data_IF_095221245009
#
_entry.id   IF_095221245009
#
_cell.length_a   1.000
_cell.length_b   1.000
_cell.length_c   1.000
_cell.angle_alpha   90.00
_cell.angle_beta   90.00
_cell.angle_gamma   90.00
#
_symmetry.space_group_name_H-M   'P 1'
#
loop_
_entity.id
_entity.type
_entity.pdbx_description
1 polymer ?
#
# COMPACT_ATOMS: atom_id res chain seq x y z
N UNK A 1 20.95 34.61 -52.03
CA UNK A 1 19.54 33.89 -52.06
C UNK A 1 19.56 32.33 -51.71
N UNK A 2 21.07 31.78 -51.78
CA UNK A 2 21.31 30.70 -50.90
C UNK A 2 21.81 30.17 -49.62
N UNK A 3 22.06 31.26 -49.13
CA UNK A 3 22.94 31.39 -47.88
C UNK A 3 21.61 31.35 -47.13
N UNK A 4 20.89 32.22 -47.21
CA UNK A 4 19.55 32.75 -46.66
C UNK A 4 18.35 31.42 -46.32
N UNK A 5 18.30 30.80 -47.34
CA UNK A 5 17.46 29.55 -47.33
C UNK A 5 18.05 28.33 -46.45
N UNK A 6 19.50 28.25 -46.37
CA UNK A 6 19.74 27.27 -45.51
C UNK A 6 19.66 27.38 -43.85
N UNK A 7 19.90 28.88 -43.57
CA UNK A 7 19.63 29.34 -41.90
C UNK A 7 18.25 29.20 -42.06
N UNK A 8 17.21 29.46 -42.50
CA UNK A 8 15.97 29.59 -42.54
C UNK A 8 15.72 27.52 -42.11
N UNK A 9 16.27 27.18 -42.88
CA UNK A 9 15.95 25.77 -43.12
C UNK A 9 16.33 24.76 -41.55
N UNK A 10 17.65 25.77 -40.71
CA UNK A 10 18.88 25.09 -39.90
C UNK A 10 17.36 25.56 -38.68
N UNK A 11 17.00 26.60 -38.67
CA UNK A 11 16.15 27.44 -37.34
C UNK A 11 14.51 26.39 -37.27
N UNK A 12 13.93 26.21 -38.35
CA UNK A 12 13.27 25.05 -38.57
C UNK A 12 13.01 24.03 -38.00
N UNK A 13 14.26 23.44 -37.77
CA UNK A 13 14.84 22.16 -37.50
C UNK A 13 15.02 22.24 -36.30
N UNK A 14 15.42 23.21 -35.86
CA UNK A 14 16.17 23.41 -33.74
C UNK A 14 14.69 23.25 -33.62
N UNK A 15 13.60 24.08 -33.96
CA UNK A 15 12.39 24.47 -32.60
C UNK A 15 11.76 23.44 -33.26
N UNK A 16 11.88 22.20 -34.48
CA UNK A 16 10.73 21.27 -34.09
C UNK A 16 11.21 19.72 -33.27
N UNK A 17 12.79 19.77 -33.30
CA UNK A 17 13.23 19.21 -31.80
C UNK A 17 12.36 19.37 -30.83
N UNK A 18 12.07 20.52 -30.30
CA UNK A 18 11.70 21.20 -29.00
C UNK A 18 10.06 20.36 -28.42
N UNK A 19 9.26 19.85 -28.69
CA UNK A 19 7.88 19.79 -29.15
C UNK A 19 7.54 18.86 -28.91
N UNK A 20 8.73 17.70 -28.36
CA UNK A 20 8.29 16.24 -27.85
C UNK A 20 8.99 15.59 -26.67
N UNK A 21 8.93 17.15 -25.80
CA UNK A 21 8.54 16.29 -24.59
C UNK A 21 7.01 15.79 -24.51
N UNK A 22 6.79 14.66 -24.50
CA UNK A 22 5.85 13.82 -23.95
C UNK A 22 6.33 14.02 -22.37
N UNK A 23 4.91 14.37 -22.07
CA UNK A 23 4.88 14.74 -20.58
C UNK A 23 4.05 13.14 -20.03
N UNK A 24 5.23 12.26 -20.19
CA UNK A 24 4.48 11.07 -18.86
C UNK A 24 4.02 11.76 -17.80
N UNK A 25 2.60 11.13 -17.96
CA UNK A 25 1.47 11.68 -16.78
C UNK A 25 1.94 10.97 -15.35
N UNK A 26 1.74 11.72 -14.53
CA UNK A 26 2.30 11.49 -13.39
C UNK A 26 2.05 9.92 -12.99
N UNK A 27 3.02 9.27 -12.41
CA UNK A 27 2.41 7.72 -12.00
C UNK A 27 1.51 7.92 -10.64
N UNK A 28 0.89 6.76 -10.66
CA UNK A 28 -0.14 6.87 -10.02
C UNK A 28 -0.13 5.97 -8.75
N UNK A 29 -0.47 6.24 -7.82
CA UNK A 29 -0.37 4.92 -6.25
C UNK A 29 -2.14 4.75 -5.42
N UNK A 30 -2.48 3.79 -5.62
CA UNK A 30 -3.84 3.30 -4.58
C UNK A 30 -3.43 2.88 -3.29
N UNK A 31 -3.88 3.56 -2.27
CA UNK A 31 -3.39 3.28 -0.88
C UNK A 31 -4.62 3.40 -0.44
N UNK A 32 -4.86 2.34 0.31
CA UNK A 32 -5.95 1.67 1.34
C UNK A 32 -5.66 2.15 2.70
N UNK A 33 -6.62 2.54 3.41
CA UNK A 33 -6.45 3.11 5.05
C UNK A 33 -5.57 4.16 4.44
N UNK A 34 -5.78 5.13 3.98
CA UNK A 34 -5.15 6.58 4.09
C UNK A 34 -5.16 7.39 5.04
N UNK A 35 -6.17 6.94 5.57
CA UNK A 35 -6.23 7.93 6.79
C UNK A 35 -5.42 8.11 7.57
N UNK A 36 -4.10 7.37 7.98
CA UNK A 36 -3.65 7.83 9.40
C UNK A 36 -2.72 6.81 9.56
N UNK A 37 -1.15 6.66 10.20
CA UNK A 37 -0.15 5.62 10.43
C UNK A 37 0.17 5.73 9.06
N UNK A 38 0.74 4.17 9.00
CA UNK A 38 1.26 3.89 8.00
C UNK A 38 1.45 4.43 6.61
N UNK A 39 -0.49 4.04 5.86
CA UNK A 39 -1.19 4.75 5.01
C UNK A 39 -1.52 6.19 4.90
N UNK A 40 -1.08 7.15 5.61
CA UNK A 40 -0.88 8.29 5.62
C UNK A 40 0.28 9.02 5.64
N UNK A 41 1.05 8.21 6.05
CA UNK A 41 2.86 8.81 5.81
C UNK A 41 2.99 8.47 4.16
N UNK A 42 2.57 7.24 3.47
CA UNK A 42 2.89 6.88 2.80
C UNK A 42 2.30 7.91 1.30
N UNK A 43 0.92 8.34 1.75
CA UNK A 43 -0.12 9.25 1.07
C UNK A 43 0.80 10.74 0.87
N UNK A 44 1.36 11.28 2.39
CA UNK A 44 2.13 12.01 2.07
C UNK A 44 3.02 12.07 1.39
N UNK A 45 4.01 10.80 1.59
CA UNK A 45 5.47 10.65 0.88
C UNK A 45 5.08 10.59 -0.94
N UNK A 46 4.27 10.16 -1.31
CA UNK A 46 4.17 10.04 -2.78
C UNK A 46 3.49 11.39 -3.13
N UNK A 47 2.78 12.65 -2.61
CA UNK A 47 2.22 13.52 -2.81
C UNK A 47 3.36 14.44 -3.15
N UNK A 48 4.50 14.33 -2.00
CA UNK A 48 5.73 15.05 -2.11
C UNK A 48 6.33 14.90 -3.17
N UNK A 49 6.28 13.29 -3.68
CA UNK A 49 6.98 13.21 -5.16
C UNK A 49 6.04 13.55 -6.33
N UNK A 50 5.13 14.11 -6.38
CA UNK A 50 4.17 14.37 -7.49
C UNK A 50 3.39 13.23 -8.41
N UNK A 51 3.30 12.16 -7.18
CA UNK A 51 2.25 11.54 -7.88
C UNK A 51 0.98 11.69 -7.46
N UNK A 52 -0.22 11.44 -8.69
CA UNK A 52 -1.08 10.68 -7.88
C UNK A 52 -1.75 10.08 -7.16
N UNK A 53 -2.46 10.41 -6.36
CA UNK A 53 -2.93 9.34 -4.82
C UNK A 53 -3.89 9.19 -4.90
N UNK A 54 -4.22 8.19 -5.00
CA UNK A 54 -5.89 7.84 -4.36
C UNK A 54 -5.99 7.28 -3.23
N UNK A 55 -6.30 8.25 -2.41
CA UNK A 55 -6.54 7.38 -0.67
C UNK A 55 -7.60 7.07 -0.36
N UNK A 56 -7.87 6.39 0.14
CA UNK A 56 -9.32 5.50 0.48
C UNK A 56 -9.02 5.47 2.10
N UNK A 57 -10.45 5.36 2.54
CA UNK A 57 -10.72 5.51 4.28
C UNK A 57 -12.09 4.98 4.07
N UNK A 58 -12.27 4.43 5.43
CA UNK A 58 -13.84 4.06 5.58
C UNK A 58 -14.89 4.74 6.72
N UNK A 59 -14.28 5.63 6.42
CA UNK A 59 -14.89 6.85 7.24
C UNK A 59 -16.15 7.18 6.97
N UNK A 60 -17.67 7.20 7.97
CA UNK A 60 -18.65 8.08 6.88
C UNK A 60 -18.40 9.23 6.60
N UNK A 61 -17.58 10.42 7.08
CA UNK A 61 -17.23 11.55 7.00
C UNK A 61 -15.71 11.35 6.50
N UNK A 62 -15.29 12.89 5.67
CA UNK A 62 -13.40 12.42 5.28
C UNK A 62 -12.68 13.24 6.60
N UNK A 63 -11.74 12.15 6.51
CA UNK A 63 -10.81 12.62 7.89
C UNK A 63 -9.97 13.74 6.85
N UNK A 64 -9.97 14.46 8.40
CA UNK A 64 -9.55 15.66 8.35
C UNK A 64 -8.00 16.09 8.14
N UNK A 65 -7.23 14.61 8.17
CA UNK A 65 -6.10 14.49 8.19
C UNK A 65 -5.93 14.13 6.38
N UNK A 66 -6.62 13.18 5.78
CA UNK A 66 -7.09 13.49 4.43
C UNK A 66 -7.42 14.95 3.33
N UNK A 67 -8.53 15.49 4.46
CA UNK A 67 -8.64 16.72 3.77
C UNK A 67 -7.35 17.91 3.92
N UNK A 68 -6.59 17.80 4.74
CA UNK A 68 -5.71 18.67 4.97
C UNK A 68 -4.59 18.19 3.79
N UNK A 69 -4.51 17.36 3.46
CA UNK A 69 -3.58 16.13 2.67
C UNK A 69 -3.60 16.49 0.74
N UNK A 70 -5.17 16.63 0.80
CA UNK A 70 -5.84 17.02 -0.80
C UNK A 70 -6.12 18.50 -0.53
N UNK A 71 -5.97 19.58 0.19
CA UNK A 71 -5.80 20.68 -0.01
C UNK A 71 -4.87 21.38 -0.16
N UNK A 72 -3.33 20.32 0.13
CA UNK A 72 -1.90 20.83 0.02
C UNK A 72 -1.79 19.90 -0.88
N UNK A 73 -1.91 19.51 -1.65
CA UNK A 73 -1.72 18.87 -2.72
C UNK A 73 -2.80 18.04 -4.24
N UNK A 74 -3.05 19.12 -4.93
CA UNK A 74 -3.97 18.71 -5.97
C UNK A 74 -4.43 17.17 -6.38
N UNK A 75 -3.24 17.00 -6.40
CA UNK A 75 -3.46 15.21 -7.42
C UNK A 75 -3.53 14.10 -6.22
N UNK A 76 -4.06 14.92 -4.65
CA UNK A 76 -4.60 13.61 -3.96
C UNK A 76 -6.18 13.88 -4.29
N UNK A 77 -6.53 12.74 -4.53
CA UNK A 77 -7.74 12.17 -4.79
C UNK A 77 -8.37 10.88 -2.97
N UNK A 78 -9.17 11.93 -2.43
CA UNK A 78 -9.61 10.96 -1.46
C UNK A 78 -10.82 10.03 -1.61
N UNK A 79 -10.97 8.57 -1.46
CA UNK A 79 -12.25 8.27 -1.50
C UNK A 79 -12.83 7.65 -0.54
N UNK A 80 -13.55 7.05 -0.37
CA UNK A 80 -14.49 6.17 0.93
C UNK A 80 -14.94 4.44 0.22
N UNK A 81 -14.00 4.33 0.86
CA UNK A 81 -14.16 2.60 1.05
C UNK A 81 -14.21 1.74 2.01
N UNK A 82 -14.74 0.70 2.13
CA UNK A 82 -14.75 -0.44 3.47
C UNK A 82 -13.69 -1.32 2.38
N UNK A 83 -12.82 -2.25 2.83
CA UNK A 83 -12.06 -2.85 2.53
C UNK A 83 -12.79 -4.60 2.68
N UNK A 84 -13.67 -4.60 3.65
CA UNK A 84 -14.50 -5.29 3.94
C UNK A 84 -15.66 -5.59 2.99
N UNK A 85 -16.31 -4.57 2.33
CA UNK A 85 -17.61 -4.54 1.36
C UNK A 85 -16.99 -4.60 0.02
N UNK A 86 -17.71 -5.76 -0.83
CA UNK A 86 -17.27 -6.10 -1.60
C UNK A 86 -18.01 -4.72 -2.91
N UNK A 87 -19.28 -4.55 -2.38
CA UNK A 87 -19.91 -3.63 -3.00
C UNK A 87 -19.67 -2.26 -3.21
N UNK A 88 -18.57 -1.86 -2.27
CA UNK A 88 -17.75 -0.95 -2.10
C UNK A 88 -17.02 -0.40 -3.19
N UNK A 89 -15.91 -1.93 -2.88
CA UNK A 89 -14.69 -1.77 -3.47
C UNK A 89 -15.32 -2.01 -5.44
N UNK A 90 -15.83 -2.58 -5.74
CA UNK A 90 -16.56 -2.75 -7.19
C UNK A 90 -17.20 -1.44 -7.70
N UNK A 91 -18.20 -1.04 -6.91
CA UNK A 91 -18.11 0.94 -7.06
C UNK A 91 -17.04 1.85 -7.07
N UNK A 92 -16.34 1.59 -6.24
CA UNK A 92 -14.92 1.92 -6.87
C UNK A 92 -13.88 1.67 -7.77
N UNK A 93 -13.79 0.19 -8.15
CA UNK A 93 -13.21 0.01 -9.28
C UNK A 93 -14.12 0.71 -10.37
N UNK A 94 -15.36 0.23 -11.02
CA UNK A 94 -15.90 0.96 -11.90
C UNK A 94 -16.04 2.59 -11.86
N UNK A 95 -15.90 3.63 -10.73
CA UNK A 95 -15.34 5.28 -11.11
C UNK A 95 -14.38 5.33 -11.00
N UNK A 96 -13.16 4.40 -11.11
CA UNK A 96 -12.36 4.25 -11.99
C UNK A 96 -11.28 3.80 -12.98
N UNK A 97 -12.46 3.21 -14.07
CA UNK A 97 -12.09 2.48 -14.87
C UNK A 97 -11.57 3.64 -15.66
N UNK A 98 -10.40 2.81 -16.01
CA UNK A 98 -9.64 2.67 -17.30
C UNK A 98 -8.38 4.21 -16.35
N UNK A 99 -8.36 4.74 -15.30
CA UNK A 99 -7.39 4.95 -14.37
C UNK A 99 -5.96 4.11 -14.38
N UNK A 100 -5.12 4.49 -14.99
CA UNK A 100 -3.43 3.45 -14.79
C UNK A 100 -3.68 3.72 -13.55
N UNK A 101 -3.27 2.27 -12.73
CA UNK A 101 -2.59 2.12 -11.29
C UNK A 101 -1.13 1.58 -11.23
N UNK A 102 -0.44 2.21 -11.34
CA UNK A 102 1.28 2.40 -11.20
C UNK A 102 1.79 1.04 -9.64
N UNK A 103 1.30 1.34 -8.87
CA UNK A 103 1.36 0.96 -7.19
C UNK A 103 0.04 1.01 -6.48
N UNK A 104 -0.13 -0.43 -5.73
CA UNK A 104 -1.31 -0.34 -5.41
C UNK A 104 -0.97 -0.88 -4.24
N UNK A 105 -1.36 -0.32 -2.94
CA UNK A 105 -0.70 -0.33 -1.48
C UNK A 105 -2.04 -0.97 -0.21
N UNK A 106 -1.99 -2.14 -0.28
CA UNK A 106 -2.79 -2.72 0.69
C UNK A 106 -2.45 -2.56 1.85
N UNK A 107 -2.66 -1.27 2.58
CA UNK A 107 -2.24 -1.03 3.87
C UNK A 107 -3.55 -1.10 4.54
N UNK A 108 -4.84 -1.09 4.38
CA UNK A 108 -5.48 -1.18 5.47
C UNK A 108 -5.64 -2.04 5.88
N UNK A 109 -5.65 -2.55 7.44
CA UNK A 109 -5.57 -3.94 8.55
C UNK A 109 -6.43 -3.43 9.72
N UNK A 110 -6.28 -4.73 10.39
CA UNK A 110 -6.78 -4.96 11.49
C UNK A 110 -5.61 -5.34 12.31
N UNK A 111 -4.86 -4.38 13.92
CA UNK A 111 -4.06 -5.30 14.26
C UNK A 111 -4.55 -5.15 16.02
N UNK A 112 -5.42 -3.95 16.14
CA UNK A 112 -5.67 -4.53 17.68
C UNK A 112 -6.85 -3.78 17.40
N UNK A 113 -8.29 -4.48 18.17
CA UNK A 113 -9.71 -4.43 18.05
C UNK A 113 -9.83 -3.17 19.34
N UNK A 114 -9.08 -2.98 20.00
CA UNK A 114 -9.25 -2.30 21.71
C UNK A 114 -7.99 -1.40 21.81
N UNK A 115 -7.25 -0.74 23.19
CA UNK A 115 -6.24 -0.77 23.34
C UNK A 115 -5.54 -1.82 23.30
N UNK A 116 -4.45 -1.43 23.24
CA UNK A 116 -3.15 -2.61 23.34
C UNK A 116 -2.91 -2.82 25.14
N UNK A 117 -3.05 -1.88 26.10
CA UNK A 117 -2.61 -2.04 27.41
C UNK A 117 -4.21 -2.44 28.15
N UNK A 118 -5.43 -2.60 27.48
CA UNK A 118 -6.53 -3.13 27.99
C UNK A 118 -6.76 -4.33 28.42
N UNK A 119 -6.70 -5.07 29.78
CA UNK A 119 -6.94 -6.31 30.05
C UNK A 119 -8.15 -6.98 28.99
N UNK A 120 -9.08 -6.74 28.85
CA UNK A 120 -10.24 -7.15 28.08
C UNK A 120 -10.44 -6.95 26.73
N UNK A 121 -9.68 -6.07 26.13
CA UNK A 121 -9.18 -6.20 24.77
C UNK A 121 -7.97 -6.51 23.99
N UNK A 122 -6.93 -6.33 24.43
CA UNK A 122 -5.29 -7.21 24.48
C UNK A 122 -5.82 -8.43 24.65
N UNK A 123 -6.27 -8.24 26.09
CA UNK A 123 -5.87 -9.71 26.64
C UNK A 123 -7.31 -11.06 25.29
N UNK A 124 -8.25 -10.12 24.40
CA UNK A 124 -8.91 -10.92 23.86
C UNK A 124 -8.22 -12.13 22.56
N UNK A 125 -6.78 -11.44 22.78
CA UNK A 125 -6.13 -12.23 21.43
C UNK A 125 -5.75 -13.45 22.07
N UNK A 126 -5.32 -13.91 23.94
CA UNK A 126 -5.21 -14.86 24.44
C UNK A 126 -5.40 -16.11 24.69
N UNK A 127 -4.54 -17.29 24.04
CA UNK A 127 -5.49 -18.66 23.95
C UNK A 127 -5.97 -19.02 26.13
N UNK A 128 -7.16 -19.43 25.91
CA UNK A 128 -7.93 -19.17 26.90
C UNK A 128 -9.27 -18.36 26.73
N UNK A 129 -9.28 -17.11 26.38
CA UNK A 129 -10.11 -15.85 26.59
C UNK A 129 -10.24 -15.51 25.02
N UNK A 130 -9.98 -16.26 24.22
CA UNK A 130 -10.21 -16.29 22.23
C UNK A 130 -11.66 -15.66 21.68
N UNK A 131 -11.48 -14.39 21.43
CA UNK A 131 -13.05 -14.14 21.31
C UNK A 131 -12.87 -14.17 19.71
N UNK A 132 -14.15 -15.81 19.44
CA UNK A 132 -13.73 -16.15 17.96
C UNK A 132 -14.80 -14.86 16.97
N UNK A 133 -15.62 -13.90 17.35
CA UNK A 133 -16.31 -12.83 17.19
C UNK A 133 -15.02 -11.66 16.17
N UNK A 134 -14.01 -12.22 16.61
CA UNK A 134 -12.81 -11.32 15.90
C UNK A 134 -12.42 -11.79 15.11
N UNK A 135 -12.20 -13.01 15.00
CA UNK A 135 -11.98 -13.79 13.85
C UNK A 135 -11.84 -13.05 12.41
N UNK A 136 -13.21 -13.30 12.60
CA UNK A 136 -13.76 -12.41 10.69
C UNK A 136 -13.37 -11.40 10.62
N UNK A 137 -13.42 -10.50 11.68
CA UNK A 137 -12.87 -9.15 11.62
C UNK A 137 -11.24 -9.24 11.01
N UNK A 138 -10.64 -10.15 11.56
CA UNK A 138 -9.25 -9.66 11.28
C UNK A 138 -8.69 -10.49 10.18
N UNK A 139 -9.48 -11.78 9.83
CA UNK A 139 -9.75 -12.60 8.45
C UNK A 139 -10.13 -11.84 7.20
N UNK A 140 -11.53 -11.26 6.86
CA UNK A 140 -11.99 -10.18 5.98
C UNK A 140 -11.11 -9.03 5.73
N UNK A 141 -10.60 -8.52 7.03
CA UNK A 141 -10.00 -6.84 6.55
C UNK A 141 -8.47 -6.99 6.01
N UNK A 142 -7.89 -8.03 6.97
CA UNK A 142 -6.09 -8.72 6.72
C UNK A 142 -6.28 -9.61 5.12
N UNK A 143 -6.77 -10.35 4.88
CA UNK A 143 -6.66 -11.21 3.86
C UNK A 143 -7.46 -10.98 2.76
N UNK A 144 -9.00 -11.16 2.69
CA UNK A 144 -10.03 -11.46 2.03
C UNK A 144 -10.16 -9.73 1.29
N UNK A 145 -10.12 -8.32 1.91
CA UNK A 145 -9.72 -7.51 1.24
C UNK A 145 -9.04 -7.23 0.56
N UNK A 146 -7.28 -7.55 0.69
CA UNK A 146 -6.22 -7.56 -0.13
C UNK A 146 -6.76 -8.20 -1.33
N UNK A 147 -7.20 -9.79 -0.94
CA UNK A 147 -7.69 -10.43 -2.53
C UNK A 147 -8.94 -9.54 -2.99
N UNK A 148 -10.05 -9.30 -2.62
CA UNK A 148 -11.24 -8.76 -3.52
C UNK A 148 -10.51 -7.36 -4.64
N UNK A 149 -10.02 -6.75 -3.37
CA UNK A 149 -9.29 -5.10 -4.39
C UNK A 149 -8.31 -5.63 -5.33
N UNK A 150 -7.23 -6.24 -5.32
CA UNK A 150 -6.58 -6.67 -6.33
C UNK A 150 -7.26 -7.35 -7.41
N UNK A 151 -8.70 -7.98 -7.65
CA UNK A 151 -9.34 -8.60 -8.55
C UNK A 151 -10.27 -7.72 -9.04
N UNK A 152 -10.86 -6.58 -8.22
CA UNK A 152 -11.83 -5.79 -8.60
C UNK A 152 -10.65 -4.36 -9.46
N UNK A 153 -9.24 -4.18 -9.16
CA UNK A 153 -8.41 -3.50 -9.58
C UNK A 153 -7.23 -3.79 -10.46
N UNK A 154 -7.68 -4.98 -11.26
CA UNK A 154 -6.66 -5.57 -12.11
C UNK A 154 -6.07 -4.75 -12.96
N UNK A 155 -7.25 -4.32 -13.62
CA UNK A 155 -7.51 -4.14 -15.33
C UNK A 155 -6.60 -2.44 -14.93
N UNK A 156 -6.99 -1.81 -13.52
CA UNK A 156 -5.91 -0.66 -13.78
C UNK A 156 -4.34 -0.80 -13.06
N UNK A 157 -4.27 -1.99 -12.89
CA UNK A 157 -2.86 -2.18 -12.31
C UNK A 157 -2.17 -2.63 -13.65
N UNK A 158 -3.04 -3.38 -14.77
CA UNK A 158 -2.40 -3.77 -15.88
C UNK A 158 -1.88 -2.91 -16.99
N UNK A 159 -2.93 -1.76 -16.87
CA UNK A 159 -2.48 -0.92 -17.41
C UNK A 159 -1.44 0.36 -16.99
N UNK A 160 -0.98 -0.06 -15.89
CA UNK A 160 -0.23 0.57 -14.96
C UNK A 160 1.24 0.62 -15.46
N UNK A 161 2.46 1.39 -15.65
CA UNK A 161 3.55 0.93 -16.09
C UNK A 161 4.56 0.59 -14.56
N UNK A 162 4.58 0.84 -13.40
CA UNK A 162 5.20 -0.46 -12.75
C UNK A 162 4.31 -1.75 -12.45
N UNK A 163 3.04 -1.53 -12.47
CA UNK A 163 2.43 -2.63 -11.78
C UNK A 163 2.72 -3.52 -10.47
N UNK A 164 2.90 -3.12 -9.48
CA UNK A 164 3.50 -3.27 -8.30
C UNK A 164 1.91 -3.17 -7.48
N UNK A 165 1.93 -4.28 -6.86
CA UNK A 165 1.26 -4.78 -5.61
C UNK A 165 1.76 -4.78 -4.09
N UNK A 166 1.50 -3.81 -3.21
CA UNK A 166 2.57 -3.91 -1.86
C UNK A 166 1.37 -4.51 -0.67
N UNK A 167 1.54 -5.58 -0.09
CA UNK A 167 0.84 -6.09 0.94
C UNK A 167 1.75 -5.70 1.94
N UNK A 168 0.72 -4.55 2.89
CA UNK A 168 1.82 -4.62 4.31
C UNK A 168 1.22 -5.75 5.47
N UNK A 169 2.04 -6.59 5.55
CA UNK A 169 2.17 -7.62 6.53
C UNK A 169 2.93 -6.89 7.76
N UNK A 170 3.65 -8.29 8.19
CA UNK A 170 4.23 -7.73 9.47
C UNK A 170 5.10 -9.04 10.02
N UNK A 171 5.89 -9.21 10.52
CA UNK A 171 6.95 -10.29 11.04
C UNK A 171 6.37 -11.15 11.96
N UNK A 172 5.41 -10.69 12.68
CA UNK A 172 4.11 -11.49 13.32
C UNK A 172 3.27 -12.55 12.51
N UNK A 173 3.70 -12.26 11.00
CA UNK A 173 3.34 -13.34 10.16
C UNK A 173 3.95 -14.57 9.91
N UNK A 174 4.92 -14.28 10.56
CA UNK A 174 6.08 -15.39 10.17
C UNK A 174 6.38 -16.52 10.80
N UNK A 175 5.86 -17.89 10.59
CA UNK A 175 6.11 -19.16 11.19
C UNK A 175 7.18 -19.38 11.33
N UNK A 176 7.98 -19.14 10.62
CA UNK A 176 9.45 -19.55 11.24
C UNK A 176 10.19 -18.96 12.33
N UNK A 177 9.85 -17.82 12.18
CA UNK A 177 10.41 -16.74 13.63
C UNK A 177 9.66 -17.35 14.84
N UNK A 178 10.57 -17.21 15.46
CA UNK A 178 9.86 -17.65 16.80
C UNK A 178 9.33 -16.93 17.56
N UNK A 179 8.32 -17.03 18.33
CA UNK A 179 7.29 -16.32 18.98
C UNK A 179 7.98 -15.65 20.39
N UNK A 180 7.91 -14.26 20.10
CA UNK A 180 8.46 -13.75 21.37
C UNK A 180 7.47 -12.81 21.82
N UNK A 181 6.30 -12.84 21.78
CA UNK A 181 5.52 -12.30 22.38
C UNK A 181 3.56 -13.01 22.79
N UNK A 182 3.42 -13.34 23.72
CA UNK A 182 2.44 -14.08 23.92
C UNK A 182 1.13 -13.49 22.91
N UNK A 183 0.26 -14.53 22.95
CA UNK A 183 -1.52 -13.70 21.95
C UNK A 183 -0.97 -13.33 21.05
N UNK A 184 -2.07 -12.58 20.32
CA UNK A 184 -2.38 -11.84 19.29
C UNK A 184 -2.64 -13.19 18.33
N UNK A 185 -3.83 -14.33 18.37
CA UNK A 185 -3.37 -15.02 17.80
C UNK A 185 -4.33 -14.77 16.37
N UNK A 186 -5.77 -14.15 16.15
CA UNK A 186 -5.90 -13.51 15.01
C UNK A 186 -5.05 -12.88 14.03
N UNK A 187 -4.75 -11.74 14.95
CA UNK A 187 -3.48 -11.03 14.24
C UNK A 187 -2.47 -11.98 13.29
N UNK A 188 -1.64 -12.46 13.85
CA UNK A 188 -1.01 -13.67 13.85
C UNK A 188 -1.07 -14.51 12.56
N UNK A 189 -2.11 -15.01 12.77
CA UNK A 189 -2.72 -16.00 11.91
C UNK A 189 -3.13 -14.84 10.33
N UNK A 190 -3.74 -14.23 10.47
CA UNK A 190 -4.55 -13.49 9.52
C UNK A 190 -3.12 -13.10 8.76
N UNK A 191 -2.13 -12.69 9.26
CA UNK A 191 -0.82 -11.80 8.87
C UNK A 191 0.03 -13.11 7.56
N UNK A 192 -0.13 -14.57 8.69
CA UNK A 192 0.63 -15.64 7.78
C UNK A 192 -0.77 -15.99 6.85
N UNK A 193 -1.71 -15.67 6.99
CA UNK A 193 -2.49 -16.43 5.95
C UNK A 193 -2.46 -15.06 4.93
N UNK A 194 -2.39 -13.73 4.84
CA UNK A 194 -2.24 -12.97 3.44
C UNK A 194 -0.53 -13.04 2.74
N UNK A 195 0.18 -13.64 3.87
CA UNK A 195 1.90 -13.73 3.54
C UNK A 195 1.44 -15.36 1.90
N UNK A 196 0.50 -16.07 2.15
CA UNK A 196 -0.21 -17.28 1.78
C UNK A 196 -0.77 -16.82 0.67
N UNK A 197 -1.69 -16.01 0.74
CA UNK A 197 -2.43 -15.47 -0.42
C UNK A 197 -1.51 -14.76 -1.13
N UNK A 198 -0.71 -13.80 -0.74
CA UNK A 198 0.30 -12.85 -1.73
C UNK A 198 1.20 -13.57 -2.48
N UNK A 199 1.64 -14.65 -1.72
CA UNK A 199 2.67 -15.96 -2.43
C UNK A 199 1.85 -16.40 -3.67
N UNK A 200 0.54 -16.89 -3.45
CA UNK A 200 -0.56 -17.36 -4.90
C UNK A 200 -0.93 -16.06 -5.52
N UNK A 201 -1.01 -14.75 -5.20
CA UNK A 201 -1.25 -13.44 -6.48
C UNK A 201 0.18 -13.59 -6.75
N UNK A 202 1.59 -13.40 -6.49
CA UNK A 202 2.66 -13.39 -6.76
C UNK A 202 3.02 -14.76 -8.41
N UNK A 203 2.16 -15.40 -8.03
CA UNK A 203 2.32 -16.94 -9.20
C UNK A 203 1.79 -16.47 -10.03
N UNK A 204 0.41 -16.44 -10.05
CA UNK A 204 -0.74 -16.12 -10.83
C UNK A 204 -0.52 -15.14 -11.53
N UNK A 205 0.01 -13.82 -11.28
CA UNK A 205 0.37 -12.66 -11.78
C UNK A 205 1.79 -12.34 -12.56
N UNK A 206 2.16 -13.06 -12.25
CA UNK A 206 3.47 -12.95 -12.59
C UNK A 206 3.87 -13.19 -14.50
N UNK A 207 2.98 -13.62 -15.06
CA UNK A 207 2.23 -13.65 -16.52
C UNK A 207 1.77 -12.32 -16.61
N UNK A 208 1.40 -11.83 -16.13
CA UNK A 208 0.57 -9.86 -16.62
C UNK A 208 2.22 -9.04 -16.46
N UNK A 209 3.22 -9.29 -16.00
CA UNK A 209 4.29 -8.75 -15.27
C UNK A 209 4.29 -7.88 -13.93
N UNK A 210 3.37 -8.22 -13.59
CA UNK A 210 2.61 -8.11 -12.17
C UNK A 210 3.97 -8.02 -10.91
N UNK A 211 4.18 -7.46 -10.20
CA UNK A 211 5.09 -7.28 -9.03
C UNK A 211 4.41 -7.51 -7.96
N UNK A 212 4.33 -8.74 -6.79
CA UNK A 212 3.40 -8.50 -5.82
C UNK A 212 4.45 -8.65 -4.39
N UNK A 213 4.50 -7.82 -3.54
CA UNK A 213 4.84 -7.63 -2.29
C UNK A 213 4.66 -7.73 -0.91
N UNK A 214 5.31 -8.91 -0.05
CA UNK A 214 5.02 -8.37 1.33
C UNK A 214 6.01 -7.64 1.87
N UNK A 215 5.39 -6.74 2.67
CA UNK A 215 6.35 -5.70 3.50
C UNK A 215 6.23 -6.16 5.16
N UNK A 216 6.95 -6.45 5.92
CA UNK A 216 6.82 -5.95 7.23
C UNK A 216 7.52 -4.53 7.11
N UNK A 217 6.65 -3.34 8.29
CA UNK A 217 7.05 -2.31 7.85
C UNK A 217 8.37 -1.87 8.93
N UNK A 218 8.35 -3.13 10.26
CA UNK A 218 9.42 -2.46 10.79
C UNK A 218 8.25 -2.32 12.41
N UNK A 219 8.66 -2.23 13.69
CA UNK A 219 7.86 -1.27 14.96
C UNK A 219 7.49 0.19 14.77
N UNK A 220 6.31 0.74 13.94
CA UNK A 220 6.62 1.89 13.21
C UNK A 220 5.36 2.11 14.57
N UNK A 221 5.89 3.69 15.05
CA UNK A 221 5.08 4.21 16.11
C UNK A 221 4.21 4.78 15.67
N UNK A 222 3.03 4.51 15.59
CA UNK A 222 1.63 4.98 14.92
C UNK A 222 1.11 5.14 15.87
N UNK A 223 -0.68 6.31 16.02
CA UNK A 223 -1.38 6.74 17.34
C UNK A 223 -1.87 5.16 17.93
N UNK A 224 -2.44 4.16 17.11
CA UNK A 224 -2.72 2.78 17.75
C UNK A 224 -1.98 2.56 18.75
N UNK A 225 -0.78 2.85 18.66
CA UNK A 225 0.16 1.71 19.71
C UNK A 225 1.22 3.35 20.09
N UNK A 226 0.66 4.38 20.62
CA UNK A 226 1.73 5.01 20.96
C UNK A 226 1.68 4.97 22.69
N UNK A 227 0.62 4.34 23.01
CA UNK A 227 1.13 3.97 24.70
C UNK A 227 1.99 2.90 24.85
N UNK A 228 2.37 2.03 23.20
CA UNK A 228 3.26 0.61 23.50
C UNK A 228 4.91 1.41 23.72
N UNK A 229 5.72 0.69 24.36
CA UNK A 229 6.73 1.46 24.37
C UNK A 229 7.88 -0.42 23.77
N UNK A 230 7.87 -0.61 22.50
CA UNK A 230 8.89 -1.59 22.38
C UNK A 230 9.72 -1.26 21.97
N UNK A 231 11.07 -2.01 22.27
CA UNK A 231 12.43 -1.41 21.53
C UNK A 231 12.58 -1.86 20.14
N UNK A 232 13.07 -0.83 19.73
CA UNK A 232 13.34 -0.72 17.90
C UNK A 232 11.90 -0.32 17.32
N UNK A 233 11.13 0.75 17.72
CA UNK A 233 10.44 1.48 17.31
C UNK A 233 10.80 2.57 16.63
N UNK A 234 10.33 2.68 15.35
CA UNK A 234 10.68 3.70 14.31
C UNK A 234 9.98 4.58 14.06
N UNK A 235 10.01 6.13 13.71
CA UNK A 235 8.80 6.55 13.22
C UNK A 235 8.68 6.69 11.71
N UNK A 236 7.16 6.63 11.53
CA UNK A 236 6.52 6.65 10.06
C UNK A 236 7.05 6.50 9.11
N UNK A 237 7.95 8.12 9.20
CA UNK A 237 8.71 8.42 8.07
C UNK A 237 10.00 7.99 7.46
N UNK A 238 10.51 7.05 8.62
CA UNK A 238 11.63 6.17 8.29
C UNK A 238 11.19 5.22 7.40
N UNK A 239 10.13 4.48 8.27
CA UNK A 239 10.02 3.27 7.79
C UNK A 239 9.21 3.32 6.33
N UNK A 240 8.31 4.38 6.08
CA UNK A 240 7.66 4.84 5.14
C UNK A 240 8.95 5.22 3.98
N UNK A 241 9.56 6.01 4.20
CA UNK A 241 11.14 5.96 2.97
C UNK A 241 12.12 4.96 3.26
N UNK A 242 11.76 3.77 3.81
CA UNK A 242 12.82 2.95 3.53
C UNK A 242 12.07 1.82 2.54
N UNK A 243 10.88 1.74 2.79
CA UNK A 243 10.02 1.01 1.86
C UNK A 243 9.87 1.73 0.42
N UNK A 244 9.38 2.75 0.69
CA UNK A 244 9.29 3.32 -0.83
C UNK A 244 10.72 3.39 -1.74
N UNK A 245 11.74 3.38 -1.11
CA UNK A 245 13.35 3.22 -1.26
C UNK A 245 13.02 1.82 -1.97
N UNK A 246 12.51 0.77 -1.50
CA UNK A 246 12.60 -0.70 -1.83
C UNK A 246 11.89 -0.98 -3.22
N UNK A 247 10.14 -0.50 -3.01
CA UNK A 247 9.24 0.08 -4.20
C UNK A 247 9.90 0.41 -5.48
N UNK A 248 10.58 1.69 -5.59
CA UNK A 248 11.10 2.07 -6.95
C UNK A 248 12.26 0.70 -7.11
N UNK A 249 12.72 -0.02 -6.77
CA UNK A 249 13.66 -0.93 -7.19
C UNK A 249 13.72 -1.85 -7.43
N UNK A 250 12.18 -2.44 -7.11
CA UNK A 250 11.29 -3.70 -7.24
C UNK A 250 11.30 -4.46 -8.53
N UNK A 251 11.77 -5.51 -9.17
CA UNK A 251 11.66 -6.03 -10.44
C UNK A 251 10.90 -7.14 -9.98
N UNK A 252 10.29 -7.46 -11.43
CA UNK A 252 9.91 -8.98 -11.62
C UNK A 252 10.55 -10.65 -10.98
N UNK A 253 11.99 -9.97 -10.91
CA UNK A 253 12.59 -11.15 -9.88
C UNK A 253 12.41 -11.67 -8.66
N UNK A 254 11.51 -9.97 -7.95
CA UNK A 254 11.45 -9.83 -6.08
C UNK A 254 10.17 -10.30 -6.28
N UNK A 255 9.23 -10.55 -6.90
CA UNK A 255 7.80 -11.36 -6.85
C UNK A 255 7.26 -12.19 -6.14
N UNK A 256 6.75 -11.88 -5.02
CA UNK A 256 6.61 -13.05 -3.66
C UNK A 256 7.52 -13.34 -2.88
N UNK A 257 8.55 -11.99 -3.15
CA UNK A 257 9.41 -11.91 -1.66
C UNK A 257 8.58 -11.10 -0.69
N UNK A 258 8.98 -11.78 0.75
CA UNK A 258 8.75 -10.94 2.43
C UNK A 258 9.49 -10.12 2.77
N UNK A 259 9.73 -8.84 2.20
CA UNK A 259 10.57 -7.77 2.95
C UNK A 259 10.87 -6.86 4.15
N UNK A 260 11.62 -6.73 4.67
CA UNK A 260 11.23 -5.86 5.86
C UNK A 260 11.47 -4.36 4.98
N UNK A 261 11.14 -3.11 5.56
CA UNK A 261 11.37 -2.07 5.15
C UNK A 261 12.39 -1.33 4.41
N UNK A 262 14.07 -1.76 5.21
CA UNK A 262 15.25 -1.63 4.36
C UNK A 262 15.62 -2.83 3.19
N UNK A 263 14.39 -3.76 2.89
CA UNK A 263 14.64 -4.39 2.07
C UNK A 263 15.43 -5.77 2.13
N UNK A 264 15.44 -6.03 3.38
CA UNK A 264 16.03 -7.35 3.74
C UNK A 264 15.15 -8.31 3.79
N UNK A 265 15.39 -9.32 3.19
CA UNK A 265 14.56 -10.96 3.57
C UNK A 265 13.59 -10.82 5.11
N UNK A 266 12.49 -10.99 5.01
CA UNK A 266 11.83 -11.26 5.93
C UNK A 266 11.44 -12.98 6.44
N UNK A 267 11.81 -13.65 7.36
CA UNK A 267 11.40 -15.01 7.30
C UNK A 267 10.27 -15.24 7.04
N UNK A 268 9.72 -16.07 5.97
CA UNK A 268 8.07 -16.96 6.42
C UNK A 268 7.19 -17.57 7.71
#
# INVERSE_FOLDING_TARGET
>A
MCQLKKQILSIMFTVLCAVLSVTAGAETVFITGANSGIGLEFAKQYSARGWNVIATHRRDTEPATLKKLSGRYPTVRVEHMDVTSQAEINALAKKLTGIPIDVLINNAGAVLLGNYNDPKTGAAQQFGTLDVKQFDIFMHTNVLGPVMIVEAFLDNLRAGKQKKIINISSAAGSITTPVRYPGMYWYKSSKTALNMVTKNMAFDLRKDGVIVIMFHPGGVRVEKLKDADFPGMIEPSVSISGMMKVIDGLTLDDTGKFLTHTGEPQPF
#
